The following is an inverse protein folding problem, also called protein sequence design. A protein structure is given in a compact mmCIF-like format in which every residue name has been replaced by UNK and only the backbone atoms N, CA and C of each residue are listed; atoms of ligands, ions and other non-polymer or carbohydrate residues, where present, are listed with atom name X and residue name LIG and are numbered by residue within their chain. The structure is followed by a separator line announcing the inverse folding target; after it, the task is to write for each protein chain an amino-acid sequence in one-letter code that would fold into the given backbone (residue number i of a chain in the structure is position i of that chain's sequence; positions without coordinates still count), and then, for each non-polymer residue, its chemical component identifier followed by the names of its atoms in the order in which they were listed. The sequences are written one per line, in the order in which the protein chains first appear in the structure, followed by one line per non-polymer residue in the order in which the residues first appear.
data_IF_781514930392
#
_entry.id   IF_781514930392
#
_cell.length_a   1.000
_cell.length_b   1.000
_cell.length_c   1.000
_cell.angle_alpha   90.00
_cell.angle_beta   90.00
_cell.angle_gamma   90.00
#
_symmetry.space_group_name_H-M   'P 1'
#
loop_
_entity.id
_entity.type
_entity.pdbx_description
1 polymer ?
#
# COMPACT_ATOMS: atom_id res chain seq x y z
N UNK A 1 -1.92 0.78 -8.80
CA UNK A 1 -0.42 -0.03 -8.56
C UNK A 1 1.08 0.79 -8.50
N UNK A 2 1.78 -0.22 -8.13
CA UNK A 2 3.43 0.43 -8.33
C UNK A 2 4.82 -0.46 -8.62
N UNK A 3 5.47 -0.43 -9.31
CA UNK A 3 6.32 -1.50 -9.31
C UNK A 3 7.99 -1.46 -9.89
N UNK A 4 8.57 -2.25 -8.75
CA UNK A 4 10.46 -1.74 -9.00
C UNK A 4 10.74 -3.52 -9.29
N UNK A 5 11.31 -3.65 -9.55
CA UNK A 5 12.24 -4.81 -9.50
C UNK A 5 11.85 -6.56 -8.61
N UNK A 6 11.07 -7.18 -8.95
CA UNK A 6 10.71 -7.91 -7.91
C UNK A 6 9.85 -7.89 -6.62
N UNK A 7 8.93 -6.26 -7.11
CA UNK A 7 8.22 -6.06 -6.35
C UNK A 7 7.11 -5.41 -6.90
N UNK A 8 5.64 -5.74 -6.43
CA UNK A 8 4.85 -4.87 -6.84
C UNK A 8 3.91 -4.71 -5.27
N UNK A 9 3.48 -3.14 -5.57
CA UNK A 9 2.23 -2.59 -4.64
C UNK A 9 1.24 -2.58 -5.01
N UNK A 10 0.42 -2.59 -4.28
CA UNK A 10 -1.21 -2.57 -4.73
C UNK A 10 -2.06 -1.90 -3.89
N UNK A 11 -3.04 -0.92 -3.92
CA UNK A 11 -4.04 -0.19 -3.86
C UNK A 11 -5.72 -1.46 -3.67
N UNK A 12 -5.92 -1.54 -2.71
CA UNK A 12 -7.31 -2.26 -2.48
C UNK A 12 -8.12 -0.90 -1.63
N UNK A 13 -9.15 0.03 -2.42
CA UNK A 13 -9.26 0.99 -1.96
C UNK A 13 -10.23 1.20 -1.05
N UNK A 14 -11.15 -0.15 -1.01
CA UNK A 14 -12.01 -0.37 -0.06
C UNK A 14 -12.18 -1.47 0.45
N UNK A 15 -10.96 -2.21 0.67
CA UNK A 15 -10.65 -3.58 0.77
C UNK A 15 -10.42 -3.31 3.35
N UNK A 16 -10.65 -4.39 3.84
CA UNK A 16 -11.08 -5.06 4.86
C UNK A 16 -12.40 -4.62 5.75
N UNK A 17 -11.77 -4.96 6.56
CA UNK A 17 -13.10 -4.96 7.66
C UNK A 17 -13.59 -3.70 7.64
N UNK A 18 -12.99 -2.33 7.50
CA UNK A 18 -13.21 -1.32 8.25
C UNK A 18 -13.81 -0.46 6.24
N UNK A 19 -13.68 -1.41 5.17
CA UNK A 19 -14.22 -0.68 4.26
C UNK A 19 -13.25 0.50 3.83
N UNK A 20 -12.36 0.85 4.53
CA UNK A 20 -11.26 1.97 4.12
C UNK A 20 -9.62 1.48 3.69
N UNK A 21 -9.97 0.45 2.90
CA UNK A 21 -8.76 0.17 2.61
C UNK A 21 -7.32 -0.46 3.15
N UNK A 22 -6.61 -1.36 1.87
CA UNK A 22 -5.62 -1.54 2.10
C UNK A 22 -4.16 -2.19 1.11
N UNK A 23 -3.19 -1.87 1.79
CA UNK A 23 -2.02 -1.94 0.52
C UNK A 23 -1.32 -3.26 1.39
N UNK A 24 -1.19 -3.92 0.00
CA UNK A 24 -0.82 -5.36 -0.58
C UNK A 24 0.99 -4.83 -1.20
N UNK A 25 1.82 -6.30 -0.88
CA UNK A 25 2.88 -6.51 -1.30
C UNK A 25 3.39 -7.82 -1.83
N UNK A 26 3.31 -8.08 -3.21
CA UNK A 26 3.60 -9.04 -4.30
C UNK A 26 4.96 -9.24 -4.20
N UNK A 27 5.90 -10.34 -3.00
CA UNK A 27 6.63 -10.32 -3.90
C UNK A 27 7.06 -11.50 -5.21
N UNK A 28 7.43 -10.95 -6.05
CA UNK A 28 7.71 -11.62 -7.68
C UNK A 28 9.02 -12.68 -7.67
N UNK A 29 8.60 -13.80 -7.53
CA UNK A 29 9.70 -15.10 -7.41
C UNK A 29 10.66 -15.61 -8.33
N UNK A 30 11.76 -15.69 -8.42
CA UNK A 30 12.13 -16.22 -9.66
C UNK A 30 11.15 -17.36 -10.32
N UNK A 31 11.99 -17.51 -11.43
CA UNK A 31 11.04 -18.86 -11.64
C UNK A 31 11.14 -20.54 -11.09
N UNK A 32 10.26 -21.11 -11.02
CA UNK A 32 10.47 -22.57 -10.43
C UNK A 32 9.68 -21.80 -8.89
N UNK A 33 9.35 -20.82 -8.37
CA UNK A 33 8.77 -20.75 -7.13
C UNK A 33 7.85 -19.73 -7.27
N UNK A 34 7.30 -19.58 -6.00
CA UNK A 34 5.63 -19.22 -5.79
C UNK A 34 6.13 -17.75 -5.09
N UNK A 35 4.90 -16.51 -6.02
CA UNK A 35 4.86 -15.39 -5.46
C UNK A 35 4.40 -15.39 -4.07
N UNK A 36 4.79 -14.21 -3.71
CA UNK A 36 4.26 -14.22 -2.42
C UNK A 36 3.65 -12.66 -1.58
N UNK A 37 1.64 -12.77 -2.16
CA UNK A 37 1.39 -12.18 -1.66
C UNK A 37 1.25 -11.71 0.08
N UNK A 38 1.51 -10.02 0.47
CA UNK A 38 1.80 -9.75 1.74
C UNK A 38 0.47 -8.71 1.69
N UNK A 39 -0.08 -8.46 3.00
CA UNK A 39 -0.99 -7.83 3.62
C UNK A 39 -0.27 -6.59 4.73
N UNK A 40 0.21 -5.55 3.75
CA UNK A 40 1.58 -4.42 4.48
C UNK A 40 0.61 -3.59 5.62
N UNK A 41 -0.45 -3.11 4.92
CA UNK A 41 -1.02 -1.60 5.43
C UNK A 41 -2.44 -2.08 5.54
N UNK A 42 -3.25 -1.65 6.44
CA UNK A 42 -4.72 -1.96 6.50
C UNK A 42 -5.27 -0.72 7.15
N UNK A 43 -6.21 -0.50 7.07
CA UNK A 43 -6.94 1.13 7.59
C UNK A 43 -8.06 -0.09 8.79
N UNK A 44 -7.50 0.51 9.99
CA UNK A 44 -8.39 0.29 11.25
C UNK A 44 -9.33 0.82 12.19
N UNK A 45 -9.16 2.55 11.31
CA UNK A 45 -10.01 3.52 12.10
C UNK A 45 -10.21 4.45 11.83
N UNK A 46 -10.79 5.56 11.71
CA UNK A 46 -10.70 6.59 11.14
C UNK A 46 -9.71 7.83 10.77
N UNK A 47 -8.66 7.12 11.86
CA UNK A 47 -6.97 7.86 11.93
C UNK A 47 -6.22 7.56 10.76
N UNK A 48 -6.43 6.26 10.08
CA UNK A 48 -5.55 5.23 9.27
C UNK A 48 -5.91 6.25 7.69
N UNK A 49 -5.01 5.88 7.07
CA UNK A 49 -5.39 6.24 5.82
C UNK A 49 -6.92 5.71 4.78
N UNK A 50 -7.63 6.38 4.10
CA UNK A 50 -8.77 5.89 3.60
C UNK A 50 -8.62 5.89 1.99
N UNK A 51 -9.44 5.28 1.61
CA UNK A 51 -9.37 5.08 0.00
C UNK A 51 -8.23 5.14 -0.66
N UNK A 52 -6.97 4.64 0.04
CA UNK A 52 -5.64 4.56 -1.12
C UNK A 52 -5.79 4.44 -2.51
N UNK A 53 -5.57 4.73 -3.94
CA UNK A 53 -5.43 4.68 -4.81
C UNK A 53 -4.23 4.51 -5.58
N UNK A 54 -3.75 5.65 -5.88
CA UNK A 54 -2.45 5.90 -6.43
C UNK A 54 -1.03 5.51 -5.09
N UNK A 55 0.10 4.92 -5.84
CA UNK A 55 1.07 4.53 -5.42
C UNK A 55 2.02 5.20 -6.04
N UNK A 56 3.54 5.02 -5.48
CA UNK A 56 4.30 4.95 -5.93
C UNK A 56 5.85 4.81 -5.20
N UNK A 57 6.72 4.01 -5.57
CA UNK A 57 8.07 3.82 -4.80
C UNK A 57 9.17 4.75 -4.99
N UNK A 58 9.77 5.19 -3.83
CA UNK A 58 10.84 6.00 -3.92
C UNK A 58 12.09 5.32 -4.03
N UNK A 59 13.02 5.42 -4.59
CA UNK A 59 14.76 5.12 -4.90
C UNK A 59 14.59 4.48 -3.58
N UNK A 60 14.44 5.13 -2.02
CA UNK A 60 14.92 4.34 -0.83
C UNK A 60 14.28 3.11 -0.46
N UNK A 61 12.83 2.78 -1.27
CA UNK A 61 12.16 1.44 -0.99
C UNK A 61 10.80 2.12 -0.32
N UNK A 62 11.15 3.16 0.17
CA UNK A 62 9.64 3.70 0.77
C UNK A 62 8.33 3.82 0.06
N UNK A 63 7.23 3.61 -0.33
CA UNK A 63 5.83 3.98 -0.67
C UNK A 63 4.71 5.42 -0.02
N UNK A 64 4.09 5.88 -1.36
CA UNK A 64 4.15 7.07 -1.17
C UNK A 64 2.53 6.54 -1.64
N UNK A 65 1.28 6.56 -0.96
CA UNK A 65 0.12 6.34 -1.33
C UNK A 65 -0.61 7.63 -1.01
N UNK A 66 -1.41 7.60 -2.48
CA UNK A 66 -2.12 8.74 -2.22
C UNK A 66 -4.01 8.33 -2.01
N UNK A 67 -4.74 8.96 -1.20
CA UNK A 67 -6.48 9.20 -0.96
C UNK A 67 -6.63 9.57 -2.45
N UNK A 68 -8.01 8.93 -2.53
CA UNK A 68 -8.96 9.60 -2.76
C UNK A 68 -10.80 8.84 -3.10
N UNK A 69 -10.37 9.56 -1.79
CA UNK A 69 -11.73 9.69 -1.23
C UNK A 69 -12.55 11.36 -1.05
N UNK A 70 -12.89 11.15 0.12
CA UNK A 70 -13.83 12.51 0.38
C UNK A 70 -12.52 13.70 1.02
N UNK A 71 -12.59 14.51 0.82
CA UNK A 71 -11.82 15.63 1.33
C UNK A 71 -11.82 15.72 2.95
N UNK A 72 -10.88 15.90 3.40
CA UNK A 72 -9.02 15.59 2.99
C UNK A 72 -8.76 14.71 2.64
N UNK A 73 -8.23 14.73 1.10
CA UNK A 73 -7.35 13.86 0.95
C UNK A 73 -5.68 14.05 1.52
N UNK A 74 -5.12 13.13 2.26
CA UNK A 74 -3.69 12.88 2.04
C UNK A 74 -2.64 11.92 1.66
N UNK A 75 -1.67 12.53 1.46
CA UNK A 75 -0.13 11.69 1.18
C UNK A 75 0.08 10.83 2.35
N UNK A 76 0.18 9.71 2.52
CA UNK A 76 0.93 8.42 3.31
C UNK A 76 2.36 7.56 3.02
N UNK A 77 2.96 8.06 4.00
CA UNK A 77 4.51 7.07 3.77
C UNK A 77 4.94 6.05 4.57
N UNK A 78 4.30 4.61 3.62
CA UNK A 78 4.90 3.55 4.47
C UNK A 78 6.40 3.15 3.97
N UNK A 79 7.18 3.25 5.48
CA UNK A 79 8.34 3.24 5.18
C UNK A 79 8.60 1.55 5.18
N UNK A 80 9.85 1.35 4.60
CA UNK A 80 10.43 -0.11 4.93
C UNK A 80 10.93 -0.87 5.96
N UNK A 81 10.38 -0.49 7.30
CA UNK A 81 10.36 -0.86 8.45
C UNK A 81 9.13 -1.09 9.02
N UNK A 82 7.95 -0.78 8.08
CA UNK A 82 6.39 -1.29 8.06
C UNK A 82 5.58 0.13 9.07
N UNK A 83 6.11 0.98 9.36
CA UNK A 83 5.45 2.52 9.60
C UNK A 83 4.91 2.87 8.55
N UNK A 84 3.84 3.69 9.16
CA UNK A 84 2.76 3.97 8.49
C UNK A 84 2.78 5.73 8.72
N UNK A 85 2.73 6.59 7.83
CA UNK A 85 2.26 8.46 8.54
C UNK A 85 2.07 9.40 7.35
N UNK A 86 1.03 9.86 7.83
CA UNK A 86 0.22 10.73 7.11
C UNK A 86 1.04 12.41 6.30
#
# INVERSE_FOLDING_TARGET
MWSSPGVVYLASTDGGPARRGQIYRLDIAPPGEQDRLSLVAQAENDNAMANPDNLTIAPGGDVYIAEDGSAPNLIWQLRSNGDIFP
#
